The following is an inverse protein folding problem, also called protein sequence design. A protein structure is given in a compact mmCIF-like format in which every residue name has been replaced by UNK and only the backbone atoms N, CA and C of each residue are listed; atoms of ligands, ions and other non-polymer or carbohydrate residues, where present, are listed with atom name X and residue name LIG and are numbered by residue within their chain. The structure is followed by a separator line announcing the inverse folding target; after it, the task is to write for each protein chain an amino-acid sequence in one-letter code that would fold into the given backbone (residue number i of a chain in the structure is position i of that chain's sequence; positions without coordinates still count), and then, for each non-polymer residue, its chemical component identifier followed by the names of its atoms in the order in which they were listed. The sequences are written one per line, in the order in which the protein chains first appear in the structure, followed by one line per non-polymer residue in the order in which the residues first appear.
data_IF_295398963791
#
_entry.id   IF_295398963791
#
_cell.length_a   1.000
_cell.length_b   1.000
_cell.length_c   1.000
_cell.angle_alpha   90.00
_cell.angle_beta   90.00
_cell.angle_gamma   90.00
#
_symmetry.space_group_name_H-M   'P 1'
#
loop_
_entity.id
_entity.type
_entity.pdbx_description
1 polymer ?
#
# COMPACT_ATOMS: atom_id res chain seq x y z
N UNK A 1 -1.65 78.28 -44.98
CA UNK A 1 -2.21 77.10 -43.67
C UNK A 1 -1.43 76.10 -44.33
N UNK A 2 -0.79 74.91 -43.86
CA UNK A 2 0.04 73.82 -43.93
C UNK A 2 -0.61 73.00 -45.37
N UNK A 3 0.57 72.65 -46.07
CA UNK A 3 0.29 72.22 -47.22
C UNK A 3 1.02 70.71 -47.71
N UNK A 4 0.60 69.44 -47.29
CA UNK A 4 1.03 68.14 -47.77
C UNK A 4 2.46 67.90 -48.06
N UNK A 5 1.93 66.45 -48.10
CA UNK A 5 2.80 65.36 -48.47
C UNK A 5 4.29 65.01 -48.91
N UNK A 6 4.45 63.98 -48.26
CA UNK A 6 5.33 62.48 -48.60
C UNK A 6 6.85 62.64 -49.63
N UNK A 7 7.72 61.93 -48.56
CA UNK A 7 8.44 60.79 -48.56
C UNK A 7 9.94 60.91 -49.32
N UNK A 8 10.90 59.90 -49.33
CA UNK A 8 11.74 59.56 -49.64
C UNK A 8 13.16 59.89 -49.42
N UNK A 9 14.51 59.34 -49.45
CA UNK A 9 14.80 57.76 -49.22
C UNK A 9 16.63 57.35 -49.17
N UNK A 10 16.57 56.39 -48.38
CA UNK A 10 17.78 55.87 -48.08
C UNK A 10 19.03 56.82 -47.80
N UNK A 11 20.85 56.85 -47.86
CA UNK A 11 21.72 56.18 -47.85
C UNK A 11 22.91 56.59 -47.44
N UNK A 12 24.20 55.97 -46.71
CA UNK A 12 24.36 54.72 -46.16
C UNK A 12 25.09 55.07 -44.74
N UNK A 13 25.34 54.22 -44.28
CA UNK A 13 26.50 53.16 -43.78
C UNK A 13 28.16 54.32 -43.29
N UNK A 14 28.88 54.62 -42.33
CA UNK A 14 29.48 53.71 -41.74
C UNK A 14 30.70 53.93 -40.03
N UNK A 15 30.90 53.14 -39.31
CA UNK A 15 31.71 52.47 -38.53
C UNK A 15 31.91 53.82 -37.13
N UNK A 16 31.02 52.38 -35.72
CA UNK A 16 32.45 52.38 -34.89
C UNK A 16 33.04 53.50 -33.89
N UNK A 17 32.67 53.83 -32.68
CA UNK A 17 33.12 53.36 -31.70
C UNK A 17 32.31 53.19 -30.24
N UNK A 18 32.38 52.27 -29.61
CA UNK A 18 32.44 51.20 -28.51
C UNK A 18 31.99 51.92 -27.18
N UNK A 19 31.65 51.16 -26.15
CA UNK A 19 31.02 51.88 -24.94
C UNK A 19 29.78 51.99 -24.74
N UNK A 20 28.14 51.15 -23.62
CA UNK A 20 28.91 49.89 -23.01
C UNK A 20 27.26 49.29 -22.14
N UNK A 21 27.60 47.84 -21.79
CA UNK A 21 26.61 47.25 -21.43
C UNK A 21 25.53 47.18 -21.79
N UNK A 22 25.58 45.65 -22.71
CA UNK A 22 24.17 45.33 -23.08
C UNK A 22 23.62 44.16 -22.05
N UNK A 23 22.58 44.34 -21.95
CA UNK A 23 21.40 43.39 -20.51
C UNK A 23 21.36 42.54 -21.40
N UNK A 24 22.24 41.74 -21.55
CA UNK A 24 21.91 39.87 -22.10
C UNK A 24 20.96 39.10 -21.37
N UNK A 25 19.92 38.31 -22.17
CA UNK A 25 18.99 37.24 -21.22
C UNK A 25 20.12 36.04 -21.13
N UNK A 26 19.77 36.09 -20.07
CA UNK A 26 20.53 34.47 -19.41
C UNK A 26 20.00 33.34 -19.46
N UNK A 27 20.06 32.56 -20.73
CA UNK A 27 19.07 31.50 -21.41
C UNK A 27 19.28 30.42 -19.93
N UNK A 28 17.86 29.93 -19.66
CA UNK A 28 17.34 28.85 -18.57
C UNK A 28 17.47 27.24 -19.91
N UNK A 29 18.54 27.20 -20.48
CA UNK A 29 19.17 26.04 -20.16
C UNK A 29 21.24 25.97 -19.98
N UNK A 30 20.28 24.45 -19.85
CA UNK A 30 21.82 23.72 -19.02
C UNK A 30 21.44 23.74 -17.11
N UNK A 31 21.64 22.35 -16.57
CA UNK A 31 21.76 20.87 -17.17
C UNK A 31 20.31 20.38 -16.67
N UNK A 32 19.45 20.08 -18.19
CA UNK A 32 18.53 19.02 -17.35
C UNK A 32 19.24 17.40 -18.18
N UNK A 33 19.91 16.94 -17.12
CA UNK A 33 19.89 15.45 -17.07
C UNK A 33 18.96 14.54 -17.26
N UNK A 34 19.20 13.63 -18.32
CA UNK A 34 18.36 12.84 -18.56
C UNK A 34 18.22 11.27 -18.02
N UNK A 35 17.21 10.84 -17.32
CA UNK A 35 17.33 9.48 -17.07
C UNK A 35 18.26 8.47 -17.88
N UNK A 36 18.35 8.31 -18.79
CA UNK A 36 19.59 8.17 -19.61
C UNK A 36 20.81 8.50 -19.28
N UNK A 37 20.90 9.31 -19.04
CA UNK A 37 22.53 10.20 -18.74
C UNK A 37 23.01 9.16 -17.05
N UNK A 38 22.03 9.32 -16.42
CA UNK A 38 22.54 8.86 -15.12
C UNK A 38 22.15 7.01 -15.34
N UNK A 39 21.72 6.56 -16.27
CA UNK A 39 22.13 5.21 -16.28
C UNK A 39 23.58 4.83 -16.76
N UNK A 40 24.04 5.40 -17.41
CA UNK A 40 25.49 6.06 -17.68
C UNK A 40 26.87 6.09 -17.09
N UNK A 41 26.63 6.24 -15.87
CA UNK A 41 27.42 6.69 -14.90
C UNK A 41 28.34 5.21 -14.17
N UNK A 42 29.62 5.15 -14.15
CA UNK A 42 29.73 3.41 -13.83
C UNK A 42 30.25 4.00 -12.60
N UNK A 43 30.63 4.93 -12.30
CA UNK A 43 31.42 5.52 -10.75
C UNK A 43 30.09 5.51 -9.73
N UNK A 44 29.35 5.91 -10.14
CA UNK A 44 27.78 6.06 -9.16
C UNK A 44 27.61 4.63 -8.95
N UNK A 45 27.20 3.85 -10.17
CA UNK A 45 26.26 2.25 -9.95
C UNK A 45 27.77 1.66 -9.14
N UNK A 46 29.18 1.25 -9.11
CA UNK A 46 29.85 0.67 -8.34
C UNK A 46 29.52 0.82 -6.74
N UNK A 47 29.64 2.30 -6.36
CA UNK A 47 29.83 3.00 -5.02
C UNK A 47 27.60 2.70 -4.58
N UNK A 48 26.92 3.02 -4.86
CA UNK A 48 25.75 2.43 -4.87
C UNK A 48 25.26 0.88 -4.67
N UNK A 49 26.19 0.00 -5.28
CA UNK A 49 26.08 -1.38 -5.58
C UNK A 49 26.40 -2.10 -4.15
N UNK A 50 27.61 -1.38 -3.76
CA UNK A 50 28.17 -1.34 -2.50
C UNK A 50 27.29 -1.46 -1.13
N UNK A 51 26.64 -0.07 -1.64
CA UNK A 51 25.72 0.60 -0.47
C UNK A 51 24.41 -0.41 -0.41
N UNK A 52 23.82 -1.18 -1.56
CA UNK A 52 22.69 -2.01 -2.17
C UNK A 52 23.02 -3.36 -1.36
N UNK A 53 24.41 -3.97 -1.16
CA UNK A 53 24.64 -5.34 -0.92
C UNK A 53 24.97 -5.09 0.52
N UNK A 54 25.42 -3.75 1.06
CA UNK A 54 25.42 -3.68 2.70
C UNK A 54 24.21 -3.27 3.20
N UNK A 55 23.06 -3.12 2.62
CA UNK A 55 21.37 -2.88 2.99
C UNK A 55 20.87 -4.23 2.87
N UNK A 56 21.41 -5.28 2.17
CA UNK A 56 20.62 -6.15 1.75
C UNK A 56 19.72 -6.25 0.72
N UNK A 57 19.74 -5.39 -0.36
CA UNK A 57 18.89 -5.13 -1.35
C UNK A 57 19.22 -5.53 -2.47
N UNK A 58 19.90 -6.64 -2.63
CA UNK A 58 20.06 -7.15 -3.86
C UNK A 58 19.34 -8.65 -4.04
N UNK A 59 18.08 -8.59 -3.84
CA UNK A 59 17.07 -9.55 -3.89
C UNK A 59 16.43 -9.88 -5.04
N UNK A 60 17.20 -10.49 -6.09
CA UNK A 60 16.40 -11.65 -6.49
C UNK A 60 15.69 -11.57 -7.84
N UNK A 61 14.28 -10.35 -7.86
CA UNK A 61 13.70 -9.76 -8.77
C UNK A 61 13.71 -8.98 -9.93
N UNK A 62 14.84 -9.41 -11.00
CA UNK A 62 14.70 -8.69 -12.15
C UNK A 62 13.95 -8.67 -13.27
N UNK A 63 13.43 -7.64 -13.56
CA UNK A 63 12.51 -7.49 -14.48
C UNK A 63 13.69 -7.97 -15.80
N UNK A 64 12.80 -7.68 -17.05
CA UNK A 64 13.67 -8.27 -18.42
C UNK A 64 14.75 -6.85 -18.79
N UNK A 65 14.81 -5.50 -18.05
CA UNK A 65 15.88 -4.83 -17.80
C UNK A 65 16.88 -4.60 -16.90
N UNK A 66 16.90 -5.78 -16.07
CA UNK A 66 18.30 -6.07 -14.77
C UNK A 66 18.02 -5.15 -13.72
N UNK A 67 16.98 -3.63 -13.65
CA UNK A 67 17.03 -3.22 -12.26
C UNK A 67 15.77 -3.35 -11.43
N UNK A 68 15.70 -4.56 -10.29
CA UNK A 68 14.19 -4.34 -9.69
C UNK A 68 14.02 -3.11 -9.28
N UNK A 69 12.78 -3.19 -8.95
CA UNK A 69 12.35 -1.61 -8.74
C UNK A 69 12.54 -1.02 -7.49
N UNK A 70 12.88 -1.71 -6.25
CA UNK A 70 13.71 -1.77 -5.44
C UNK A 70 14.72 -0.63 -5.22
N UNK A 71 15.49 -1.27 -6.29
CA UNK A 71 16.71 -0.71 -6.59
C UNK A 71 16.69 0.60 -7.23
N UNK A 72 15.70 0.86 -7.68
CA UNK A 72 15.34 1.84 -8.98
C UNK A 72 14.33 3.28 -7.72
N UNK A 73 13.72 2.79 -6.88
CA UNK A 73 13.25 4.03 -5.86
C UNK A 73 14.77 4.04 -4.61
N UNK A 74 15.56 3.37 -3.80
CA UNK A 74 17.10 3.53 -3.69
C UNK A 74 18.04 4.49 -4.04
N UNK A 75 17.74 4.14 -5.58
CA UNK A 75 18.48 5.08 -6.97
C UNK A 75 18.61 6.62 -6.30
N UNK A 76 17.32 6.77 -6.99
CA UNK A 76 16.40 7.68 -6.32
C UNK A 76 16.56 8.67 -5.42
N UNK A 77 16.14 8.09 -4.46
CA UNK A 77 16.53 9.25 -3.22
C UNK A 77 17.58 9.14 -2.88
N UNK A 78 18.45 8.57 -2.91
CA UNK A 78 20.11 8.59 -2.61
C UNK A 78 20.25 9.39 -3.80
N UNK A 79 19.79 9.65 -4.83
CA UNK A 79 20.33 10.87 -5.68
C UNK A 79 19.91 12.19 -5.30
N UNK A 80 18.45 12.37 -4.57
CA UNK A 80 17.95 13.62 -3.61
C UNK A 80 18.76 13.84 -2.88
N UNK A 81 19.05 12.67 -1.60
CA UNK A 81 20.16 12.76 -0.50
C UNK A 81 21.50 13.48 -1.16
N UNK A 82 21.83 13.16 -2.03
CA UNK A 82 22.93 13.75 -2.17
C UNK A 82 23.40 14.72 -2.73
N UNK A 83 22.23 15.27 -4.05
CA UNK A 83 22.56 16.55 -4.80
C UNK A 83 21.74 17.79 -4.44
N UNK A 84 20.27 17.18 -3.88
CA UNK A 84 19.43 18.43 -3.68
C UNK A 84 19.28 18.52 -2.56
N UNK A 85 19.26 17.95 -1.02
CA UNK A 85 18.50 18.00 0.20
C UNK A 85 19.84 18.46 1.08
N UNK A 86 19.33 19.89 0.83
CA UNK A 86 19.97 21.35 1.76
C UNK A 86 20.09 21.33 3.03
N UNK A 87 18.32 21.10 3.60
CA UNK A 87 18.23 20.43 4.53
C UNK A 87 18.88 19.41 5.55
N UNK A 88 19.05 19.43 6.87
CA UNK A 88 19.54 18.44 7.32
C UNK A 88 18.65 17.14 7.93
N UNK A 89 17.15 18.08 8.06
CA UNK A 89 16.30 17.07 9.03
C UNK A 89 15.37 16.16 7.71
N UNK A 90 15.46 17.19 6.53
CA UNK A 90 15.17 16.74 5.25
C UNK A 90 15.84 15.11 5.36
N UNK A 91 16.89 15.58 5.16
CA UNK A 91 18.42 14.35 4.39
C UNK A 91 18.00 13.70 5.35
N UNK A 92 18.34 13.50 6.37
CA UNK A 92 17.79 12.62 7.51
C UNK A 92 16.47 12.00 7.66
N UNK A 93 15.31 12.30 7.31
CA UNK A 93 13.91 12.12 7.50
C UNK A 93 13.98 10.92 5.98
N UNK A 94 14.83 11.46 5.20
CA UNK A 94 14.73 10.04 3.35
C UNK A 94 15.48 9.24 4.09
N UNK A 95 17.03 9.12 4.58
CA UNK A 95 17.34 7.80 5.07
C UNK A 95 16.64 7.09 5.93
N UNK A 96 16.44 7.73 7.38
CA UNK A 96 15.01 6.98 7.97
C UNK A 96 13.78 6.37 6.50
N UNK A 97 13.36 6.68 5.91
CA UNK A 97 12.31 6.34 4.82
C UNK A 97 12.78 5.33 3.89
N UNK A 98 14.29 5.59 3.82
CA UNK A 98 15.08 4.00 2.86
C UNK A 98 15.36 2.79 3.89
N UNK A 99 15.80 3.40 4.95
CA UNK A 99 15.68 2.21 5.59
C UNK A 99 14.97 1.64 5.67
N UNK A 100 13.21 1.85 6.03
CA UNK A 100 12.27 1.58 6.41
C UNK A 100 11.64 0.45 4.93
N UNK A 101 11.55 1.29 3.91
CA UNK A 101 11.22 1.50 2.59
C UNK A 101 12.38 -0.28 1.93
N UNK A 102 13.65 -0.21 2.74
CA UNK A 102 14.57 -1.35 2.55
C UNK A 102 14.22 -2.94 3.52
N UNK A 103 13.59 -2.30 4.63
CA UNK A 103 13.34 -3.57 5.05
C UNK A 103 11.82 -4.05 4.95
N UNK A 104 11.02 -3.31 4.20
CA UNK A 104 9.54 -3.88 3.88
C UNK A 104 9.89 -4.86 3.06
N UNK A 105 11.06 -5.04 1.93
CA UNK A 105 10.96 -5.38 0.65
C UNK A 105 11.25 -6.41 0.94
N UNK A 106 11.81 -7.25 2.27
CA UNK A 106 11.75 -8.10 2.68
C UNK A 106 10.53 -9.08 2.98
N UNK A 107 9.37 -7.97 3.21
CA UNK A 107 8.09 -8.73 4.67
C UNK A 107 6.78 -8.19 3.03
N UNK A 108 6.82 -7.45 2.48
CA UNK A 108 5.50 -6.79 1.22
C UNK A 108 6.23 -6.94 0.25
N UNK A 109 4.81 -6.85 -0.66
CA UNK A 109 5.19 -6.88 -2.19
C UNK A 109 5.31 -5.50 -2.55
N UNK A 110 6.10 -5.60 -3.91
CA UNK A 110 7.04 -4.07 -4.10
C UNK A 110 5.75 -3.12 -4.25
N UNK A 111 4.27 -3.39 -4.67
CA UNK A 111 3.18 -2.65 -5.18
C UNK A 111 2.90 -1.57 -3.66
N UNK A 112 2.79 -2.75 -2.55
CA UNK A 112 2.29 -2.16 -1.40
C UNK A 112 3.32 -1.34 -0.68
N UNK A 113 4.52 -1.06 -1.15
CA UNK A 113 5.92 -0.56 -0.86
C UNK A 113 5.96 1.10 -1.63
N UNK A 114 5.22 1.12 -2.68
CA UNK A 114 5.10 1.83 -3.73
C UNK A 114 3.80 2.40 -3.56
N UNK A 115 2.46 1.95 -3.40
CA UNK A 115 1.36 2.18 -2.11
C UNK A 115 2.31 3.39 -0.80
N UNK A 116 2.51 2.87 0.32
CA UNK A 116 3.38 3.60 1.35
C UNK A 116 4.24 4.35 1.34
N UNK A 117 5.18 4.40 0.18
CA UNK A 117 6.14 5.13 -0.08
C UNK A 117 5.21 6.54 -0.77
N UNK A 118 4.73 6.54 -1.76
CA UNK A 118 3.96 7.90 -2.33
C UNK A 118 2.64 8.39 -1.46
N UNK A 119 2.37 7.56 -0.41
CA UNK A 119 1.19 7.87 0.42
C UNK A 119 2.39 9.04 1.63
N UNK A 120 3.02 8.16 2.15
CA UNK A 120 4.13 9.31 3.18
C UNK A 120 4.60 10.25 2.57
N UNK A 121 4.98 11.10 0.84
CA UNK A 121 5.57 11.78 0.26
C UNK A 121 4.27 12.46 0.29
N UNK A 122 3.13 12.11 -0.43
CA UNK A 122 2.19 13.15 0.11
C UNK A 122 1.25 13.79 0.95
N UNK A 123 1.46 12.96 2.73
CA UNK A 123 1.62 13.52 3.63
C UNK A 123 2.10 14.57 4.27
N UNK A 124 3.58 14.86 3.11
CA UNK A 124 4.51 16.01 3.56
C UNK A 124 4.07 17.06 2.54
N UNK A 125 3.89 16.92 1.36
CA UNK A 125 3.28 17.81 0.35
C UNK A 125 2.10 18.82 0.26
N UNK A 126 1.45 17.76 1.44
CA UNK A 126 -0.04 18.65 2.17
C UNK A 126 0.35 19.08 3.28
N UNK A 127 1.65 19.28 3.99
CA UNK A 127 2.02 19.82 5.17
C UNK A 127 1.10 19.11 6.46
N UNK A 128 0.63 18.02 6.19
CA UNK A 128 0.20 17.56 7.27
C UNK A 128 1.05 16.38 8.34
N UNK A 129 2.58 16.31 7.40
CA UNK A 129 3.83 15.23 8.36
C UNK A 129 4.82 16.51 7.58
N UNK A 130 6.28 16.17 8.66
CA UNK A 130 7.12 16.68 7.80
C UNK A 130 8.61 15.54 8.07
N UNK A 131 9.67 15.56 7.48
CA UNK A 131 10.76 14.91 7.53
C UNK A 131 11.40 14.49 9.25
N UNK A 132 10.54 14.79 10.31
CA UNK A 132 10.92 14.46 11.42
C UNK A 132 9.84 13.80 12.03
N UNK A 133 9.03 13.26 11.56
CA UNK A 133 7.70 12.46 11.61
C UNK A 133 8.12 11.04 11.53
N UNK A 134 7.63 10.13 12.09
CA UNK A 134 8.02 8.72 12.35
C UNK A 134 7.40 8.31 10.85
N UNK A 135 7.72 7.83 9.91
CA UNK A 135 6.63 6.67 8.55
C UNK A 135 5.99 5.66 9.79
N UNK A 136 6.48 4.90 10.76
CA UNK A 136 5.07 4.20 11.41
C UNK A 136 3.80 4.33 11.62
N UNK A 137 3.73 5.20 11.40
CA UNK A 137 1.95 5.90 12.21
C UNK A 137 1.24 5.44 10.38
N UNK A 138 2.10 5.41 9.26
CA UNK A 138 1.55 4.92 7.67
C UNK A 138 1.89 3.58 7.64
N UNK A 139 2.04 2.77 8.29
CA UNK A 139 2.68 1.60 8.53
C UNK A 139 1.57 0.47 8.17
N UNK A 140 0.77 0.85 8.98
CA UNK A 140 -0.48 0.12 9.40
C UNK A 140 -1.60 0.12 8.73
N UNK A 141 -1.79 1.04 8.25
CA UNK A 141 -2.45 2.50 7.73
C UNK A 141 -2.56 1.51 6.06
N UNK A 142 -1.16 1.48 5.70
CA UNK A 142 -1.57 1.29 3.95
C UNK A 142 -0.23 -0.08 3.83
N UNK A 143 0.41 -0.93 4.63
CA UNK A 143 0.87 -1.70 4.72
C UNK A 143 0.02 -3.11 5.35
N UNK A 144 -0.82 -2.81 5.98
CA UNK A 144 -2.00 -3.83 5.96
C UNK A 144 -3.24 -3.74 5.63
N UNK A 145 -3.07 -3.16 5.18
CA UNK A 145 -4.67 -2.99 4.55
C UNK A 145 -5.17 -3.97 3.02
N UNK A 146 -5.74 -5.19 3.97
CA UNK A 146 -5.88 -6.41 3.22
C UNK A 146 -7.03 -6.28 2.28
N UNK A 147 -7.66 -4.63 2.59
CA UNK A 147 -8.99 -4.41 1.50
C UNK A 147 -8.94 -4.43 0.20
N UNK A 148 -8.07 -4.97 -0.62
CA UNK A 148 -7.72 -5.23 -1.84
C UNK A 148 -8.32 -6.79 -2.51
N UNK A 149 -8.79 -7.61 -1.56
CA UNK A 149 -9.69 -8.78 -1.93
C UNK A 149 -10.62 -8.65 -2.21
N UNK A 150 -11.26 -8.91 -3.95
CA UNK A 150 -12.34 -8.86 -3.87
C UNK A 150 -13.67 -9.63 -3.13
N UNK A 151 -14.54 -9.15 -2.79
CA UNK A 151 -15.48 -9.78 -1.82
C UNK A 151 -16.13 -10.73 -2.95
N UNK A 152 -16.40 -10.64 -3.79
CA UNK A 152 -16.84 -12.08 -4.61
C UNK A 152 -15.62 -13.50 -5.34
N UNK A 153 -14.25 -12.92 -4.60
CA UNK A 153 -12.83 -13.42 -5.00
C UNK A 153 -13.54 -14.78 -3.34
N UNK A 154 -13.67 -14.02 -2.46
CA UNK A 154 -13.96 -14.91 -0.91
C UNK A 154 -15.32 -15.93 -1.28
N UNK A 155 -16.24 -15.17 -1.66
CA UNK A 155 -17.27 -16.23 -1.89
C UNK A 155 -17.06 -16.88 -2.77
N UNK A 156 -16.65 -16.92 -3.85
CA UNK A 156 -16.33 -18.36 -4.72
C UNK A 156 -15.17 -18.80 -4.46
N UNK A 157 -14.44 -18.58 -3.23
CA UNK A 157 -13.72 -19.53 -2.40
C UNK A 157 -14.26 -20.72 -1.59
N UNK A 158 -14.95 -19.85 -0.94
CA UNK A 158 -15.98 -20.36 0.29
C UNK A 158 -17.04 -21.50 -0.70
N UNK A 159 -17.41 -21.17 -1.48
CA UNK A 159 -18.59 -21.89 -2.38
C UNK A 159 -17.36 -23.33 -3.62
N UNK A 160 -16.55 -22.77 -3.75
CA UNK A 160 -15.73 -24.06 -4.06
C UNK A 160 -15.45 -24.90 -2.86
N UNK A 161 -14.80 -24.50 -1.77
CA UNK A 161 -14.07 -25.15 -0.95
C UNK A 161 -15.43 -26.45 -0.47
N UNK A 162 -16.63 -26.14 0.23
CA UNK A 162 -17.55 -26.93 0.45
C UNK A 162 -18.08 -27.59 -0.74
N UNK A 163 -18.02 -27.25 -2.21
CA UNK A 163 -18.34 -28.01 -3.25
C UNK A 163 -17.12 -29.12 -3.49
N UNK A 164 -16.18 -29.10 -3.35
CA UNK A 164 -15.04 -29.76 -3.14
C UNK A 164 -14.53 -30.68 -2.09
N UNK A 165 -15.36 -30.23 -1.09
CA UNK A 165 -14.93 -30.85 0.50
C UNK A 165 -13.04 -30.90 0.91
N UNK A 166 -12.54 -30.35 0.52
CA UNK A 166 -11.23 -29.72 0.59
C UNK A 166 -10.73 -28.62 0.79
N UNK A 167 -9.31 -28.43 1.27
CA UNK A 167 -8.49 -27.70 1.61
C UNK A 167 -8.18 -25.93 0.52
N UNK A 168 -8.06 -24.95 0.82
CA UNK A 168 -7.22 -24.22 -0.56
C UNK A 168 -5.94 -24.48 -0.61
N UNK A 169 -5.24 -24.90 0.38
CA UNK A 169 -3.34 -25.11 0.13
C UNK A 169 -3.24 -26.04 -0.11
N UNK A 170 -4.25 -26.91 -0.16
CA UNK A 170 -3.68 -28.11 -0.54
C UNK A 170 -4.14 -28.88 -2.13
N UNK A 171 -5.59 -28.34 -2.30
CA UNK A 171 -6.10 -28.71 -3.96
C UNK A 171 -6.42 -27.35 -4.60
N UNK A 172 -7.02 -26.44 -4.25
CA UNK A 172 -7.65 -25.43 -5.09
C UNK A 172 -6.75 -24.05 -5.25
N UNK A 173 -5.68 -23.78 -4.58
CA UNK A 173 -4.95 -23.03 -5.07
C UNK A 173 -4.97 -21.66 -5.16
N UNK A 174 -6.27 -21.30 -4.60
CA UNK A 174 -7.20 -20.27 -5.32
C UNK A 174 -5.99 -19.03 -4.14
N UNK A 175 -5.67 -17.96 -5.01
CA UNK A 175 -4.88 -16.77 -3.65
C UNK A 175 -5.73 -16.49 -3.33
N UNK A 176 -5.56 -16.21 -1.80
CA UNK A 176 -6.10 -14.83 -1.00
C UNK A 176 -4.76 -13.64 -0.87
N UNK A 177 -6.20 -12.17 -1.09
CA UNK A 177 -5.14 -11.18 -1.46
C UNK A 177 -4.06 -11.42 -0.06
N UNK A 178 -3.45 -11.01 -0.19
CA UNK A 178 -1.85 -10.90 0.94
C UNK A 178 -1.32 -9.52 -0.16
N UNK A 179 -0.89 -8.68 1.00
CA UNK A 179 0.37 -7.65 0.50
C UNK A 179 1.29 -8.36 1.07
N UNK A 180 1.89 -9.27 1.72
CA UNK A 180 2.96 -10.09 1.77
C UNK A 180 4.01 -10.29 0.78
N UNK A 181 5.41 -10.35 0.73
CA UNK A 181 6.66 -11.29 -0.12
C UNK A 181 6.53 -12.73 -0.12
N UNK A 182 5.71 -13.54 -0.10
CA UNK A 182 5.40 -14.94 0.13
C UNK A 182 6.99 -15.60 -0.68
N UNK A 183 6.61 -15.36 -2.09
CA UNK A 183 8.02 -15.54 -2.88
C UNK A 183 9.40 -15.52 -2.21
N UNK A 184 9.31 -13.92 -1.40
CA UNK A 184 10.95 -13.95 -0.93
C UNK A 184 11.14 -15.06 0.12
N UNK A 185 9.49 -15.10 1.04
CA UNK A 185 9.69 -15.79 2.27
C UNK A 185 9.57 -17.63 1.97
N UNK A 186 8.88 -17.84 0.95
CA UNK A 186 9.51 -19.07 0.16
C UNK A 186 10.60 -19.78 0.11
N UNK A 187 11.66 -18.75 -0.33
CA UNK A 187 13.05 -18.87 -0.39
C UNK A 187 14.01 -18.61 0.56
N UNK A 188 13.64 -18.51 1.56
CA UNK A 188 14.56 -17.96 2.98
C UNK A 188 14.01 -19.16 3.65
N UNK A 189 12.90 -19.71 3.60
CA UNK A 189 12.19 -20.91 4.40
C UNK A 189 12.63 -22.11 3.88
N UNK A 190 13.49 -22.40 3.12
CA UNK A 190 13.79 -23.67 2.38
C UNK A 190 14.33 -25.34 2.83
N UNK A 191 14.77 -24.46 4.13
CA UNK A 191 15.55 -25.55 5.38
C UNK A 191 14.72 -25.51 6.46
N UNK A 192 13.82 -24.78 6.60
CA UNK A 192 12.66 -24.37 8.29
C UNK A 192 11.71 -25.38 7.98
N UNK A 193 11.19 -25.22 9.53
CA UNK A 193 10.49 -26.72 9.36
C UNK A 193 8.98 -26.35 9.36
N UNK A 194 8.50 -25.18 9.95
CA UNK A 194 7.43 -24.78 9.25
C UNK A 194 7.03 -23.63 8.31
N UNK A 195 7.89 -24.14 7.33
CA UNK A 195 7.85 -23.53 5.42
C UNK A 195 6.57 -23.58 4.92
N UNK A 196 5.49 -24.45 5.30
CA UNK A 196 4.48 -24.63 4.99
C UNK A 196 3.45 -23.55 5.57
N UNK A 197 3.38 -22.84 6.20
CA UNK A 197 3.27 -21.61 6.38
C UNK A 197 3.30 -20.30 5.67
N UNK A 198 4.09 -20.59 4.66
CA UNK A 198 4.16 -20.01 3.26
C UNK A 198 2.67 -20.22 2.00
N UNK A 199 2.52 -21.59 2.02
CA UNK A 199 0.63 -22.17 1.99
C UNK A 199 -0.09 -21.68 2.43
N UNK A 200 -0.34 -21.49 4.23
CA UNK A 200 -1.51 -20.83 4.54
C UNK A 200 -1.34 -19.05 4.48
N UNK A 201 -0.29 -18.79 3.74
CA UNK A 201 -0.19 -17.13 3.86
C UNK A 201 -0.25 -16.92 2.37
N UNK A 202 -0.45 -17.54 1.73
CA UNK A 202 -0.70 -17.72 0.50
C UNK A 202 -2.47 -18.09 0.08
N UNK A 203 -2.36 -18.91 0.31
CA UNK A 203 -3.40 -20.07 -0.11
C UNK A 203 -4.72 -20.25 1.34
N UNK A 204 -4.50 -19.69 2.81
CA UNK A 204 -5.29 -19.42 3.79
C UNK A 204 -4.90 -20.86 4.64
N UNK A 205 -5.68 -20.81 5.20
CA UNK A 205 -5.49 -21.40 6.59
C UNK A 205 -6.55 -22.68 6.87
N UNK A 206 -6.20 -24.50 7.47
CA UNK A 206 -7.43 -25.17 7.46
C UNK A 206 -8.05 -24.62 8.90
N UNK A 207 -8.77 -23.55 9.16
CA UNK A 207 -9.54 -23.36 10.37
C UNK A 207 -10.85 -23.04 10.19
N UNK A 208 -11.68 -23.72 10.96
CA UNK A 208 -13.23 -22.72 11.16
C UNK A 208 -13.80 -24.00 9.66
N UNK A 209 -13.46 -24.60 8.87
CA UNK A 209 -13.77 -25.41 8.16
C UNK A 209 -14.26 -27.23 8.29
N UNK A 210 -15.33 -27.55 8.35
CA UNK A 210 -15.61 -28.76 8.58
C UNK A 210 -16.65 -29.63 7.79
N UNK A 211 -15.97 -30.49 7.33
CA UNK A 211 -16.26 -31.04 5.85
C UNK A 211 -17.35 -32.10 6.37
N UNK A 212 -17.39 -32.49 7.47
CA UNK A 212 -18.42 -33.41 7.89
C UNK A 212 -19.63 -32.80 8.69
N UNK A 213 -20.00 -31.73 8.73
CA UNK A 213 -20.67 -30.75 9.95
C UNK A 213 -21.45 -30.08 8.26
N UNK A 214 -22.16 -30.81 7.37
CA UNK A 214 -22.73 -30.53 6.21
C UNK A 214 -24.13 -29.62 6.62
N UNK A 215 -24.73 -29.76 7.75
CA UNK A 215 -26.06 -29.68 8.44
C UNK A 215 -25.49 -28.02 9.05
N UNK A 216 -25.10 -27.00 8.69
CA UNK A 216 -25.55 -25.69 9.07
C UNK A 216 -26.62 -25.44 9.76
N UNK A 217 -26.78 -25.55 11.38
CA UNK A 217 -28.43 -25.49 11.89
C UNK A 217 -28.85 -23.95 11.06
N UNK A 218 -29.89 -24.09 10.15
CA UNK A 218 -30.68 -22.94 9.71
C UNK A 218 -31.34 -22.35 11.27
N UNK A 219 -30.46 -21.49 11.54
CA UNK A 219 -31.18 -20.23 12.58
C UNK A 219 -32.32 -19.29 12.73
N UNK A 220 -33.47 -20.10 11.97
CA UNK A 220 -34.52 -19.40 11.29
C UNK A 220 -35.03 -17.94 12.11
N UNK A 221 -34.54 -18.21 13.74
CA UNK A 221 -34.90 -17.05 14.24
C UNK A 221 -34.04 -16.43 15.33
N UNK A 222 -32.63 -15.81 14.78
CA UNK A 222 -31.84 -15.60 16.09
C UNK A 222 -31.77 -13.67 16.00
N UNK A 223 -32.02 -13.53 17.06
CA UNK A 223 -31.95 -12.14 17.31
C UNK A 223 -31.14 -11.52 18.66
N UNK A 224 -30.89 -10.35 17.78
CA UNK A 224 -29.47 -9.25 18.54
C UNK A 224 -30.06 -9.23 20.22
N UNK A 225 -29.42 -9.26 20.90
CA UNK A 225 -29.07 -9.01 22.77
C UNK A 225 -30.12 -7.41 23.02
N UNK A 226 -30.04 -7.40 24.35
CA UNK A 226 -31.00 -6.28 24.54
C UNK A 226 -30.12 -4.74 23.89
N UNK A 227 -28.87 -5.10 24.97
CA UNK A 227 -27.58 -3.84 24.59
C UNK A 227 -27.84 -3.95 22.81
N UNK A 228 -27.67 -4.34 21.99
CA UNK A 228 -27.67 -4.11 20.48
C UNK A 228 -28.76 -3.86 20.05
N UNK A 229 -29.89 -3.86 20.30
CA UNK A 229 -31.27 -3.25 20.16
C UNK A 229 -31.61 -2.05 20.71
N UNK A 230 -31.05 -1.98 22.03
CA UNK A 230 -31.55 -0.53 22.64
C UNK A 230 -30.64 0.50 22.40
N UNK A 231 -29.26 0.18 21.67
CA UNK A 231 -28.06 0.90 21.25
C UNK A 231 -27.69 0.60 19.58
N UNK A 232 -28.69 0.72 19.29
CA UNK A 232 -28.27 0.45 17.73
C UNK A 232 -27.62 1.04 16.68
N UNK A 233 -27.92 2.17 17.21
CA UNK A 233 -26.67 3.62 16.78
C UNK A 233 -25.22 3.38 16.70
N UNK A 234 -24.87 2.90 17.55
CA UNK A 234 -23.84 2.56 18.28
C UNK A 234 -23.30 1.08 17.48
N UNK A 235 -23.74 0.14 17.47
CA UNK A 235 -24.05 -0.98 16.08
C UNK A 235 -23.25 -0.61 14.94
N UNK A 236 -24.46 0.59 14.48
CA UNK A 236 -24.17 1.28 12.66
C UNK A 236 -22.78 2.03 12.98
N UNK A 237 -22.37 2.16 14.02
CA UNK A 237 -21.16 2.82 14.28
C UNK A 237 -19.68 2.06 13.90
N UNK A 238 -19.97 1.18 14.80
CA UNK A 238 -18.91 0.32 14.87
C UNK A 238 -18.98 -0.48 13.74
N UNK A 239 -20.01 -1.14 12.73
CA UNK A 239 -19.69 -2.00 11.86
C UNK A 239 -19.39 -1.21 10.55
N UNK A 240 -19.43 0.30 10.34
CA UNK A 240 -19.25 0.85 9.92
C UNK A 240 -17.63 1.28 9.59
N UNK A 241 -17.50 1.53 10.95
CA UNK A 241 -15.94 1.34 11.43
C UNK A 241 -15.25 -0.11 10.99
N UNK A 242 -15.62 -0.87 11.30
CA UNK A 242 -14.65 -2.06 11.01
C UNK A 242 -14.91 -2.44 9.44
N UNK A 243 -16.21 -2.19 8.68
CA UNK A 243 -16.18 -2.54 7.16
C UNK A 243 -15.01 -1.53 6.91
N UNK A 244 -14.94 0.12 7.35
CA UNK A 244 -13.70 1.25 6.97
C UNK A 244 -12.48 -0.15 6.65
N UNK A 245 -12.74 -0.43 7.79
CA UNK A 245 -10.97 -1.22 7.95
C UNK A 245 -10.93 -2.38 7.52
N UNK A 246 -12.00 -2.96 6.34
CA UNK A 246 -12.10 -4.53 5.97
C UNK A 246 -11.85 -5.85 7.17
N UNK A 247 -11.92 -5.13 8.14
CA UNK A 247 -12.21 -6.30 9.57
C UNK A 247 -13.99 -7.18 9.35
N UNK A 248 -14.81 -6.89 8.79
CA UNK A 248 -15.42 -7.45 8.42
C UNK A 248 -16.36 -7.21 6.61
N UNK A 249 -17.03 -8.49 6.09
CA UNK A 249 -17.49 -7.71 4.89
C UNK A 249 -19.01 -7.81 4.82
N UNK A 250 -19.46 -7.00 3.92
CA UNK A 250 -21.03 -6.48 3.65
C UNK A 250 -21.10 -4.84 3.68
N UNK A 251 -22.53 -4.36 4.39
CA UNK A 251 -23.63 -5.56 4.74
C UNK A 251 -23.48 -6.13 3.47
N UNK A 252 -24.31 -7.38 3.81
CA UNK A 252 -24.85 -7.79 2.20
C UNK A 252 -26.27 -8.30 2.36
N UNK A 253 -27.28 -7.68 0.68
CA UNK A 253 -28.84 -7.47 0.71
C UNK A 253 -29.23 -9.37 1.43
N UNK A 254 -28.96 -10.31 1.49
CA UNK A 254 -29.12 -11.74 1.00
C UNK A 254 -28.22 -12.14 1.49
N UNK A 255 -27.84 -13.65 2.16
CA UNK A 255 -26.88 -14.28 2.13
C UNK A 255 -26.15 -15.08 1.19
N UNK A 256 -25.21 -14.10 0.77
CA UNK A 256 -23.93 -14.41 -0.64
C UNK A 256 -23.48 -15.82 -1.01
N UNK A 257 -23.98 -16.95 0.23
CA UNK A 257 -23.24 -18.06 0.07
C UNK A 257 -23.82 -18.85 -0.29
N UNK A 258 -23.50 -20.01 -0.92
CA UNK A 258 -24.66 -21.19 -1.13
C UNK A 258 -25.50 -21.77 -0.06
N UNK A 259 -25.07 -21.97 0.88
CA UNK A 259 -25.07 -22.71 2.17
C UNK A 259 -25.64 -21.73 3.10
N UNK A 260 -26.17 -22.46 4.33
CA UNK A 260 -27.01 -21.98 5.47
C UNK A 260 -25.42 -21.12 6.44
N UNK A 261 -26.15 -20.01 6.77
CA UNK A 261 -25.14 -19.33 7.57
C UNK A 261 -25.55 -19.25 9.08
N UNK A 262 -24.84 -19.77 9.40
CA UNK A 262 -24.71 -19.55 11.07
C UNK A 262 -24.32 -17.92 11.53
N UNK A 263 -25.30 -17.26 11.93
CA UNK A 263 -25.89 -16.53 12.95
C UNK A 263 -25.69 -16.26 14.42
N UNK A 264 -24.72 -15.66 14.75
CA UNK A 264 -24.38 -15.22 16.03
C UNK A 264 -24.96 -13.51 16.50
N UNK A 265 -25.87 -13.58 17.43
CA UNK A 265 -26.03 -12.29 17.96
C UNK A 265 -25.21 -11.39 18.50
N UNK A 266 -25.52 -10.04 17.81
CA UNK A 266 -24.75 -8.94 18.62
C UNK A 266 -25.29 -8.43 20.00
N UNK A 267 -24.13 -8.37 21.02
CA UNK A 267 -24.61 -7.20 21.86
C UNK A 267 -23.68 -6.28 22.05
N UNK A 268 -24.02 -5.23 23.16
CA UNK A 268 -23.23 -4.03 23.32
C UNK A 268 -23.22 -3.53 24.98
N UNK A 269 -22.58 -3.20 25.40
CA UNK A 269 -22.10 -2.84 27.00
C UNK A 269 -21.37 -1.84 26.54
N UNK A 270 -21.55 -0.52 27.83
CA UNK A 270 -20.92 0.43 27.89
C UNK A 270 -19.02 -0.19 28.38
N UNK A 271 -17.92 0.91 27.83
CA UNK A 271 -16.95 1.09 28.12
C UNK A 271 -16.73 1.94 29.84
N UNK A 272 -15.77 1.53 30.44
CA UNK A 272 -15.93 2.30 31.79
C UNK A 272 -15.56 3.62 31.51
N UNK A 273 -14.28 3.89 30.59
CA UNK A 273 -13.98 5.20 30.37
C UNK A 273 -14.11 5.72 29.35
N UNK A 274 -15.04 5.66 28.31
CA UNK A 274 -15.71 6.11 27.03
C UNK A 274 -17.02 5.76 26.57
N UNK A 275 -17.52 7.29 26.29
CA UNK A 275 -19.27 7.42 25.49
C UNK A 275 -18.97 5.87 24.46
N UNK A 276 -18.11 5.36 23.82
CA UNK A 276 -17.82 4.15 22.89
C UNK A 276 -18.50 3.23 23.39
N UNK A 277 -19.93 2.55 23.28
CA UNK A 277 -19.86 0.97 23.89
C UNK A 277 -18.89 -0.07 22.89
N UNK A 278 -18.62 -1.16 24.07
CA UNK A 278 -18.28 -2.62 23.42
C UNK A 278 -19.19 -3.23 22.74
N UNK A 279 -19.02 -3.51 21.08
CA UNK A 279 -19.64 -4.84 20.66
C UNK A 279 -19.45 -6.05 20.73
N UNK A 280 -19.93 -7.09 21.31
CA UNK A 280 -20.08 -8.53 21.63
C UNK A 280 -20.40 -9.36 20.80
N UNK A 281 -20.01 -10.37 19.96
CA UNK A 281 -20.24 -11.53 19.23
C UNK A 281 -20.71 -12.42 20.18
N UNK A 282 -21.95 -13.09 20.09
CA UNK A 282 -22.18 -14.23 21.05
C UNK A 282 -22.27 -15.41 20.48
N UNK A 283 -21.22 -15.91 20.49
CA UNK A 283 -20.75 -17.42 20.36
C UNK A 283 -21.16 -18.66 20.59
N UNK A 284 -22.02 -17.96 21.40
CA UNK A 284 -23.10 -19.60 22.17
C UNK A 284 -24.10 -19.70 21.33
N UNK A 285 -24.25 -19.27 20.11
CA UNK A 285 -24.94 -19.69 19.10
C UNK A 285 -24.09 -20.52 17.78
N UNK A 286 -24.92 -21.68 17.27
CA UNK A 286 -26.22 -21.94 17.25
C UNK A 286 -26.32 -22.68 18.47
N UNK A 287 -27.06 -22.72 19.70
CA UNK A 287 -27.25 -23.81 20.48
C UNK A 287 -27.73 -24.74 20.07
N UNK A 288 -26.82 -25.79 20.30
CA UNK A 288 -27.16 -27.09 19.57
C UNK A 288 -28.25 -27.88 19.30
N UNK A 289 -28.66 -28.22 17.92
CA UNK A 289 -29.47 -28.17 17.54
C UNK A 289 -30.81 -28.28 17.91
N UNK A 290 -31.80 -27.81 17.20
CA UNK A 290 -33.60 -27.71 17.34
C UNK A 290 -33.74 -28.71 16.29
#
# INVERSE_FOLDING_TARGET
MSGNSKSKDTSEKKKQKKKSGEVTKLNLEKDNVTIKDLRKSKKLNKKVDEQLKFLGLDSGESDENGISASKSISLGELEIISNFCKNKSEKEGRLRLLQKVSYFSSVYQWSAILDFYAAWLRQIEIGKKTWNDDPQVLESAVLTESNKCSVGNLIHLHNNLLTYSDYNYENLRIPIYSRLNVSFWRQQLVCYFDKDICEFLEFGWPVGINFADKIHPSCKKVRNHAGARQFSKDIDKYIKKEASYGAILGPFKSNPFRDGLILSPLNSVPKADSEERRVIMDFSFPRQLC
#
